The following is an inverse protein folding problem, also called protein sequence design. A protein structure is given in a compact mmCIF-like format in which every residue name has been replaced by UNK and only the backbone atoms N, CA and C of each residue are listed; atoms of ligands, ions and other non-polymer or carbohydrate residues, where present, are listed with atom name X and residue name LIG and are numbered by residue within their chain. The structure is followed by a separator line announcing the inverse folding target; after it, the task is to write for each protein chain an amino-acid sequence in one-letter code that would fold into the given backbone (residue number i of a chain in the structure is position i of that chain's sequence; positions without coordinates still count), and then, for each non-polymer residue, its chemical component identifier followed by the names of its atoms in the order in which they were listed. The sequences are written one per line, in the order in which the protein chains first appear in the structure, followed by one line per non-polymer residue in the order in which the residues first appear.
data_IF_493747226679
#
_entry.id   IF_493747226679
#
_cell.length_a   1.000
_cell.length_b   1.000
_cell.length_c   1.000
_cell.angle_alpha   90.00
_cell.angle_beta   90.00
_cell.angle_gamma   90.00
#
_symmetry.space_group_name_H-M   'P 1'
#
loop_
_entity.id
_entity.type
_entity.pdbx_description
1 polymer ?
#
# COMPACT_ATOMS: atom_id res chain seq x y z
N UNK A 1 -27.33 7.93 15.98
CA UNK A 1 -25.95 8.07 15.58
C UNK A 1 -25.26 6.94 14.53
N UNK A 2 -24.86 8.23 13.09
CA UNK A 2 -24.98 7.93 12.07
C UNK A 2 -23.48 7.00 12.10
N UNK A 3 -23.62 6.10 11.46
CA UNK A 3 -22.55 4.89 11.10
C UNK A 3 -21.79 5.08 10.13
N UNK A 4 -21.59 6.40 9.26
CA UNK A 4 -21.20 7.55 8.24
C UNK A 4 -19.97 6.64 7.91
N UNK A 5 -18.97 6.15 8.38
CA UNK A 5 -17.74 5.87 8.18
C UNK A 5 -17.14 4.49 7.16
N UNK A 6 -18.48 3.77 6.38
CA UNK A 6 -18.21 2.84 5.56
C UNK A 6 -17.24 2.95 4.95
N UNK A 7 -16.05 3.38 4.32
CA UNK A 7 -14.90 3.43 3.60
C UNK A 7 -15.06 1.78 3.05
N UNK A 8 -15.92 1.61 2.22
CA UNK A 8 -16.02 0.08 1.94
C UNK A 8 -15.96 0.22 0.02
N UNK A 9 -14.22 0.06 0.23
CA UNK A 9 -13.46 -0.07 -0.85
C UNK A 9 -12.42 -0.74 -0.97
N UNK A 10 -12.30 -1.73 -1.47
CA UNK A 10 -10.89 -2.55 -1.22
C UNK A 10 -9.88 -2.01 -1.21
N UNK A 11 -8.91 -2.21 -0.50
CA UNK A 11 -8.31 -1.34 0.06
C UNK A 11 -6.60 -0.83 -1.20
N UNK A 12 -6.82 -2.37 -1.70
CA UNK A 12 -5.55 -2.74 -3.07
C UNK A 12 -6.27 -1.70 -4.56
N UNK A 13 -7.71 -1.21 -4.09
CA UNK A 13 -8.25 -0.32 -5.66
C UNK A 13 -7.46 1.62 -5.06
N UNK A 14 -7.21 1.17 -3.42
CA UNK A 14 -6.59 3.02 -3.35
C UNK A 14 -5.17 3.43 -3.82
N UNK A 15 -5.10 3.40 -5.28
CA UNK A 15 -4.29 3.81 -6.22
C UNK A 15 -3.41 5.21 -5.74
N UNK A 16 -3.90 6.39 -4.82
CA UNK A 16 -3.23 7.19 -4.01
C UNK A 16 -2.46 6.65 -2.81
N UNK A 17 -2.96 5.46 -1.97
CA UNK A 17 -2.31 4.84 -1.04
C UNK A 17 -1.15 3.63 -1.20
N UNK A 18 -1.73 3.34 -2.49
CA UNK A 18 -0.44 2.43 -2.44
C UNK A 18 0.48 2.89 -3.25
N UNK A 19 0.83 4.40 -4.02
CA UNK A 19 1.48 5.15 -4.40
C UNK A 19 2.54 5.51 -3.10
N UNK A 20 1.91 6.43 -2.03
CA UNK A 20 2.77 7.08 -1.28
C UNK A 20 3.20 6.44 -0.25
N UNK A 21 2.61 4.87 -0.31
CA UNK A 21 3.28 3.92 0.18
C UNK A 21 4.65 3.21 0.03
N UNK A 22 4.40 2.87 -1.45
CA UNK A 22 5.38 2.79 -2.47
C UNK A 22 6.55 4.01 -2.35
N UNK A 23 6.58 5.08 -2.55
CA UNK A 23 7.38 6.01 -2.57
C UNK A 23 8.05 6.44 -1.44
N UNK A 24 7.03 6.17 0.11
CA UNK A 24 8.06 5.74 1.11
C UNK A 24 8.50 4.65 1.78
N UNK A 25 8.16 3.77 1.04
CA UNK A 25 8.97 2.60 1.58
C UNK A 25 10.36 2.64 0.54
N UNK A 26 10.30 3.30 -1.14
CA UNK A 26 11.71 3.42 -1.62
C UNK A 26 12.85 4.43 -0.90
N UNK A 27 11.73 5.66 -0.31
CA UNK A 27 12.56 6.03 0.89
C UNK A 27 13.16 5.71 1.88
N UNK A 28 13.18 4.62 2.26
CA UNK A 28 13.68 4.12 3.66
C UNK A 28 14.32 2.79 3.15
N UNK A 29 15.32 2.55 4.16
CA UNK A 29 15.99 0.66 3.35
C UNK A 29 16.09 -0.04 4.78
N UNK A 30 16.21 -1.01 4.37
CA UNK A 30 16.33 -2.20 5.29
C UNK A 30 15.48 -2.53 6.62
N UNK A 31 15.97 -2.35 7.84
CA UNK A 31 14.69 -2.57 8.84
C UNK A 31 13.71 -1.56 9.10
N UNK A 32 14.45 -0.14 8.68
CA UNK A 32 13.36 0.66 8.56
C UNK A 32 12.06 0.26 8.03
N UNK A 33 12.28 0.43 6.45
CA UNK A 33 11.36 -0.32 5.50
C UNK A 33 10.37 -1.15 6.15
N UNK A 34 11.23 -2.34 6.52
CA UNK A 34 10.27 -3.63 7.40
C UNK A 34 9.15 -3.02 8.52
N UNK A 35 9.77 -2.35 9.11
CA UNK A 35 9.24 -1.75 10.69
C UNK A 35 8.23 -0.98 10.24
N UNK A 36 8.61 -0.01 9.25
CA UNK A 36 7.34 0.78 8.30
C UNK A 36 5.95 0.01 7.75
N UNK A 37 6.85 -0.97 6.98
CA UNK A 37 5.37 -2.37 6.74
C UNK A 37 4.44 -2.49 7.42
N UNK A 38 5.34 -3.30 8.34
CA UNK A 38 4.76 -4.03 10.21
C UNK A 38 3.75 -2.91 10.79
N UNK A 39 3.92 -1.93 10.40
CA UNK A 39 3.41 -1.04 11.51
C UNK A 39 1.98 -0.60 10.73
N UNK A 40 2.27 -0.33 8.99
CA UNK A 40 0.95 -0.18 7.77
C UNK A 40 0.55 -1.15 7.92
N UNK A 41 0.87 -2.55 7.33
CA UNK A 41 -0.04 -3.50 7.61
C UNK A 41 -0.68 -4.09 8.65
N UNK A 42 -0.84 -3.78 10.13
CA UNK A 42 -1.42 -3.76 11.33
C UNK A 42 -2.54 -2.83 11.47
N UNK A 43 -2.03 -1.20 10.74
CA UNK A 43 -3.36 -0.46 10.78
C UNK A 43 -4.48 -0.91 9.79
N UNK A 44 -3.59 -1.37 8.79
CA UNK A 44 -5.07 -1.64 7.33
C UNK A 44 -5.81 -2.92 7.94
N UNK A 45 -5.01 -3.93 8.81
CA UNK A 45 -5.65 -5.31 8.98
C UNK A 45 -6.58 -4.49 9.85
N UNK A 46 -6.47 -3.76 11.04
CA UNK A 46 -7.52 -3.42 12.34
C UNK A 46 -8.60 -2.55 11.38
N UNK A 47 -8.13 -1.78 10.30
CA UNK A 47 -9.14 -1.06 9.64
C UNK A 47 -9.95 -1.75 8.72
N UNK A 48 -9.70 -2.89 8.20
CA UNK A 48 -10.35 -4.11 7.52
C UNK A 48 -11.06 -4.94 8.65
N UNK A 49 -10.25 -5.05 9.30
CA UNK A 49 -11.48 -6.42 10.78
C UNK A 49 -12.46 -5.42 11.49
N UNK A 50 -11.95 -4.09 11.70
CA UNK A 50 -12.95 -2.68 12.11
C UNK A 50 -14.16 -2.27 11.25
N UNK A 51 -14.04 -3.07 10.10
CA UNK A 51 -15.14 -2.92 9.36
C UNK A 51 -16.43 -4.36 9.17
N UNK A 52 -15.57 -5.01 9.93
CA UNK A 52 -16.71 -5.90 10.33
C UNK A 52 -16.44 -7.46 8.95
N UNK A 53 -15.26 -7.26 8.60
CA UNK A 53 -14.74 -8.43 7.75
C UNK A 53 -14.06 -9.52 8.45
N UNK A 54 -13.95 -10.81 7.98
CA UNK A 54 -12.94 -12.01 8.55
C UNK A 54 -11.72 -11.42 8.77
N UNK A 55 -11.12 -12.06 9.53
CA UNK A 55 -9.45 -11.59 10.15
C UNK A 55 -9.07 -12.53 8.86
N UNK A 56 -9.54 -13.57 8.01
CA UNK A 56 -8.96 -14.02 6.79
C UNK A 56 -8.63 -13.21 5.60
N UNK A 57 -10.22 -12.76 5.02
CA UNK A 57 -10.30 -12.22 4.07
C UNK A 57 -9.60 -10.80 4.36
N UNK A 58 -9.39 -9.82 5.64
CA UNK A 58 -8.61 -8.92 5.67
C UNK A 58 -7.11 -9.23 5.55
N UNK A 59 -6.77 -10.22 6.13
CA UNK A 59 -5.59 -10.77 5.81
C UNK A 59 -4.91 -10.59 4.42
N UNK A 60 -6.06 -11.65 3.12
CA UNK A 60 -5.69 -11.47 2.30
C UNK A 60 -5.64 -9.87 1.28
N UNK A 61 -6.53 -8.98 1.88
CA UNK A 61 -6.39 -7.88 1.57
C UNK A 61 -5.43 -6.85 1.68
N UNK A 62 -4.62 -7.69 2.80
CA UNK A 62 -3.49 -6.75 3.36
C UNK A 62 -2.41 -7.32 2.24
N UNK A 63 -2.40 -8.46 1.92
CA UNK A 63 -1.13 -8.94 1.07
C UNK A 63 -1.60 -8.41 -0.50
N UNK A 64 -2.89 -8.73 -0.91
CA UNK A 64 -3.31 -8.16 -2.52
C UNK A 64 -2.49 -6.30 -2.33
N UNK A 65 -2.98 -5.55 -1.33
CA UNK A 65 -2.36 -4.59 -0.64
C UNK A 65 -0.82 -4.32 -1.13
N UNK A 66 0.09 -5.44 -0.85
CA UNK A 66 1.41 -5.15 -0.81
C UNK A 66 1.97 -5.31 -1.82
N UNK A 67 0.92 -6.31 -2.59
CA UNK A 67 1.16 -7.25 -4.35
C UNK A 67 1.62 -5.62 -4.79
N UNK A 68 0.20 -5.02 -4.75
CA UNK A 68 0.31 -3.70 -5.47
C UNK A 68 1.29 -2.61 -5.15
N UNK A 69 2.01 -2.39 -4.02
CA UNK A 69 2.99 -1.37 -3.77
C UNK A 69 4.21 -1.87 -4.07
N UNK A 70 4.27 -3.49 -4.12
CA UNK A 70 5.03 -4.06 -4.61
C UNK A 70 5.71 -3.56 -6.58
N UNK A 71 4.25 -4.25 -7.22
CA UNK A 71 4.05 -3.52 -8.45
C UNK A 71 4.59 -2.22 -8.98
N UNK A 72 4.09 -1.38 -7.99
CA UNK A 72 4.37 0.46 -7.87
C UNK A 72 5.75 0.41 -7.57
N UNK A 73 6.61 0.33 -6.95
CA UNK A 73 7.65 -0.15 -6.65
C UNK A 73 8.80 -0.18 -8.07
N UNK A 74 8.25 -1.23 -8.69
CA UNK A 74 8.95 -1.81 -9.72
C UNK A 74 8.44 -1.07 -11.03
N UNK A 75 7.43 -0.05 -11.21
CA UNK A 75 6.95 0.51 -12.33
C UNK A 75 7.87 1.84 -11.95
N UNK A 76 7.71 2.10 -10.81
CA UNK A 76 9.06 3.58 -9.97
C UNK A 76 10.47 3.26 -10.77
N UNK A 77 11.19 2.06 -10.03
CA UNK A 77 12.25 2.08 -11.27
C UNK A 77 12.12 2.00 -12.74
N UNK A 78 11.24 1.44 -13.27
CA UNK A 78 11.79 1.47 -14.38
C UNK A 78 10.86 3.11 -15.27
N UNK A 79 10.47 4.09 -14.39
CA UNK A 79 10.32 5.19 -14.55
C UNK A 79 11.69 6.19 -14.43
N UNK A 80 13.22 5.84 -14.72
CA UNK A 80 14.35 6.46 -15.38
C UNK A 80 13.81 7.39 -16.10
N UNK A 81 14.12 8.69 -16.47
CA UNK A 81 13.92 9.49 -17.40
C UNK A 81 15.11 9.18 -18.47
N UNK A 82 14.29 8.51 -19.62
CA UNK A 82 15.13 8.23 -20.42
C UNK A 82 16.20 9.59 -20.90
N UNK A 83 17.28 9.20 -20.81
CA UNK A 83 18.35 10.24 -21.44
C UNK A 83 17.67 10.96 -22.29
N UNK A 84 18.01 12.21 -22.01
CA UNK A 84 17.43 13.57 -23.32
C UNK A 84 18.62 13.36 -24.01
N UNK A 85 18.61 12.54 -25.26
CA UNK A 85 19.79 12.47 -26.09
C UNK A 85 19.56 13.84 -27.14
N UNK A 86 20.16 15.36 -26.56
CA UNK A 86 20.21 16.34 -26.92
C UNK A 86 20.88 15.96 -28.79
N UNK A 87 20.48 16.28 -29.62
CA UNK A 87 20.51 15.91 -31.07
C UNK A 87 21.27 17.85 -31.42
#
# INVERSE_FOLDING_TARGET
MSSEKVRAFPIDRQVFLVREVAARLDSLQGETAASFWRAKAAELLDLVVGSGRDKAAATDEVRRFFLAVQTELLAGVTAQPAPVLSA
#
